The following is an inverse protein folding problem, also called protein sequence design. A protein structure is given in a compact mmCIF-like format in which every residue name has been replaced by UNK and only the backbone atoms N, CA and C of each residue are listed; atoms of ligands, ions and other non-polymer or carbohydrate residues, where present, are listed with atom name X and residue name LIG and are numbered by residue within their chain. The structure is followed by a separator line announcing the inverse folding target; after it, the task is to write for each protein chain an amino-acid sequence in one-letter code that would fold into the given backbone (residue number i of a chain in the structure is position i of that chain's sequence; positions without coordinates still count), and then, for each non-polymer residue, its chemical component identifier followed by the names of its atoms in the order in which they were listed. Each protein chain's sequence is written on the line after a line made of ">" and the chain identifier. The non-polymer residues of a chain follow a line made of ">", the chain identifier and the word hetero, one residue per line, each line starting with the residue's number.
data_IF_941393047873
#
_entry.id   IF_941393047873
#
_cell.length_a   1.000
_cell.length_b   1.000
_cell.length_c   1.000
_cell.angle_alpha   90.00
_cell.angle_beta   90.00
_cell.angle_gamma   90.00
#
_symmetry.space_group_name_H-M   'P 1'
#
loop_
_entity.id
_entity.type
_entity.pdbx_description
1 polymer ?
#
# COMPACT_ATOMS: atom_id res chain seq x y z
N UNK A 1 0.43 -23.69 -30.76
CA UNK A 1 -1.21 -23.37 -29.82
C UNK A 1 -0.90 -22.13 -28.69
N UNK A 2 -2.39 -21.62 -28.66
CA UNK A 2 -2.06 -19.80 -27.86
C UNK A 2 -1.55 -20.05 -26.52
N UNK A 3 -0.87 -19.11 -26.25
CA UNK A 3 0.07 -18.45 -25.08
C UNK A 3 -0.72 -17.40 -24.55
N UNK A 4 -1.98 -17.50 -24.09
CA UNK A 4 -2.70 -16.72 -23.57
C UNK A 4 -3.48 -17.33 -21.91
N UNK A 5 -2.31 -17.03 -21.36
CA UNK A 5 -2.64 -16.82 -19.59
C UNK A 5 -2.39 -15.99 -18.94
N UNK A 6 -3.13 -14.52 -18.80
CA UNK A 6 -2.73 -13.67 -18.41
C UNK A 6 -2.97 -13.81 -16.26
N UNK A 7 -2.15 -13.41 -15.83
CA UNK A 7 -1.75 -13.69 -14.57
C UNK A 7 -2.83 -12.27 -14.25
N UNK A 8 -3.97 -12.61 -13.40
CA UNK A 8 -4.50 -11.36 -13.23
C UNK A 8 -4.48 -10.81 -11.58
N UNK A 9 -4.01 -12.17 -11.24
CA UNK A 9 -4.08 -11.36 -9.19
C UNK A 9 -3.04 -11.72 -8.99
N UNK A 10 -2.41 -11.06 -7.51
CA UNK A 10 -0.82 -11.65 -6.45
C UNK A 10 -1.39 -13.20 -6.23
N UNK A 11 -2.49 -13.96 -6.27
CA UNK A 11 -2.53 -15.36 -5.89
C UNK A 11 -3.16 -16.35 -6.71
N UNK A 12 -2.77 -15.99 -8.20
CA UNK A 12 -2.43 -16.74 -9.57
C UNK A 12 -1.35 -17.84 -9.38
N UNK A 13 -1.85 -19.04 -9.18
CA UNK A 13 -0.67 -20.06 -9.15
C UNK A 13 -0.72 -20.49 -10.63
N UNK A 14 0.84 -19.94 -10.92
CA UNK A 14 1.24 -20.67 -12.10
C UNK A 14 1.73 -21.90 -12.33
N UNK A 15 1.43 -23.05 -12.53
CA UNK A 15 1.86 -24.30 -12.96
C UNK A 15 2.67 -24.28 -14.29
N UNK A 16 3.77 -24.43 -14.29
CA UNK A 16 4.89 -24.57 -15.56
C UNK A 16 5.01 -25.89 -15.48
N UNK A 17 4.54 -26.65 -16.61
CA UNK A 17 4.17 -28.21 -17.29
C UNK A 17 5.52 -27.91 -18.11
N UNK A 18 6.60 -28.66 -17.54
CA UNK A 18 7.62 -28.63 -18.93
C UNK A 18 7.57 -30.16 -19.53
N UNK A 19 7.04 -30.13 -20.31
CA UNK A 19 6.49 -31.36 -21.42
C UNK A 19 8.09 -32.15 -21.66
N UNK A 20 9.05 -32.02 -20.72
CA UNK A 20 9.48 -32.84 -21.39
C UNK A 20 9.88 -34.89 -21.29
N UNK A 21 9.82 -35.14 -22.64
CA UNK A 21 9.77 -36.78 -22.16
C UNK A 21 10.79 -37.14 -21.31
N UNK A 22 10.16 -38.30 -20.57
CA UNK A 22 11.41 -39.00 -19.78
C UNK A 22 11.88 -38.51 -18.48
N UNK A 23 10.88 -38.71 -16.80
CA UNK A 23 11.40 -39.03 -15.84
C UNK A 23 11.26 -38.06 -14.71
N UNK A 24 10.30 -37.78 -14.06
CA UNK A 24 9.91 -37.93 -12.56
C UNK A 24 10.30 -36.10 -12.13
N UNK A 25 9.25 -35.15 -12.73
CA UNK A 25 9.61 -33.88 -12.18
C UNK A 25 9.13 -33.92 -10.90
N UNK A 26 10.52 -33.76 -10.26
CA UNK A 26 10.39 -33.59 -8.30
C UNK A 26 9.97 -31.96 -8.54
N UNK A 27 8.69 -32.09 -8.42
CA UNK A 27 8.03 -30.46 -7.92
C UNK A 27 8.59 -29.80 -7.07
N UNK A 28 9.35 -29.14 -6.87
CA UNK A 28 10.27 -28.26 -6.04
C UNK A 28 9.18 -27.38 -6.21
N UNK A 29 8.46 -26.95 -5.14
CA UNK A 29 7.86 -25.47 -5.00
C UNK A 29 8.52 -24.35 -4.67
N UNK A 30 9.38 -23.69 -5.97
CA UNK A 30 9.94 -22.23 -5.45
C UNK A 30 8.80 -21.35 -5.39
N UNK A 31 9.05 -21.07 -3.86
CA UNK A 31 8.79 -20.14 -3.74
C UNK A 31 8.81 -19.01 -4.59
N UNK A 32 8.17 -18.48 -5.53
CA UNK A 32 7.88 -17.14 -6.12
C UNK A 32 7.72 -15.58 -4.94
N UNK A 33 9.20 -15.64 -4.86
CA UNK A 33 9.09 -14.43 -4.07
C UNK A 33 8.74 -13.32 -5.20
N UNK A 34 7.11 -13.19 -4.90
CA UNK A 34 6.75 -12.14 -5.25
C UNK A 34 7.43 -10.70 -4.57
N UNK A 35 7.83 -9.98 -5.78
CA UNK A 35 9.06 -8.80 -5.37
C UNK A 35 7.84 -7.79 -3.94
N UNK A 36 9.07 -7.20 -3.54
CA UNK A 36 8.52 -6.20 -2.42
C UNK A 36 7.76 -5.18 -3.37
N UNK A 37 6.29 -5.42 -3.05
CA UNK A 37 5.47 -4.49 -4.29
C UNK A 37 6.25 -3.30 -3.29
N UNK A 38 6.64 -2.71 -4.26
CA UNK A 38 7.55 -1.12 -3.60
C UNK A 38 6.04 0.04 -3.71
N UNK A 39 5.17 -0.08 -2.48
CA UNK A 39 4.22 0.24 -1.81
C UNK A 39 4.93 2.01 -1.66
N UNK A 40 4.57 2.63 -2.42
CA UNK A 40 4.99 4.08 -2.34
C UNK A 40 3.54 5.08 -1.88
N UNK A 41 4.23 5.82 -1.02
CA UNK A 41 3.52 7.05 -0.14
C UNK A 41 4.62 7.92 -0.33
N UNK A 42 3.82 9.24 -0.66
CA UNK A 42 4.54 10.68 -0.94
C UNK A 42 3.59 11.40 -0.05
N UNK A 43 4.13 12.18 0.88
CA UNK A 43 3.43 13.07 1.84
C UNK A 43 3.82 14.77 0.69
N UNK A 44 2.26 15.36 0.80
CA UNK A 44 3.09 16.62 0.41
C UNK A 44 3.24 17.58 1.45
N UNK A 45 3.59 18.97 1.56
CA UNK A 45 4.16 19.53 2.30
C UNK A 45 3.02 20.14 2.81
N UNK A 46 3.07 20.21 4.13
CA UNK A 46 2.10 20.45 5.25
C UNK A 46 2.51 22.10 6.04
N UNK A 47 1.29 23.15 6.09
CA UNK A 47 1.49 24.11 6.94
C UNK A 47 1.03 24.15 7.79
N UNK A 48 1.48 24.25 8.98
CA UNK A 48 1.14 24.34 10.59
C UNK A 48 -0.62 24.98 10.78
N UNK A 49 -1.52 24.34 11.18
CA UNK A 49 -2.92 24.43 11.40
C UNK A 49 -3.43 23.77 9.61
N UNK A 50 -2.81 23.49 8.41
CA UNK A 50 -3.67 22.89 7.74
C UNK A 50 -4.60 21.92 8.26
N UNK A 51 -5.97 22.22 7.26
CA UNK A 51 -6.51 21.60 7.57
C UNK A 51 -6.36 19.90 7.58
N UNK A 52 -5.75 19.44 6.16
CA UNK A 52 -6.15 18.09 5.66
C UNK A 52 -3.93 17.98 5.26
N UNK A 53 -3.71 16.88 5.95
CA UNK A 53 -2.65 16.33 5.24
C UNK A 53 -3.07 15.53 3.95
N UNK A 54 -2.17 15.95 3.05
CA UNK A 54 -2.31 15.39 1.52
C UNK A 54 -1.30 15.28 1.03
N UNK A 55 -1.25 13.94 -0.25
CA UNK A 55 -0.62 13.08 -0.90
C UNK A 55 -1.04 11.89 -1.58
N UNK A 56 -0.23 11.51 -1.83
CA UNK A 56 -0.21 10.37 -2.67
C UNK A 56 0.10 9.08 -2.19
N UNK A 57 -0.74 7.66 -2.65
CA UNK A 57 -0.40 6.32 -1.99
C UNK A 57 -0.47 4.98 -2.91
N UNK A 58 0.32 4.38 -3.10
CA UNK A 58 -0.20 2.88 -4.06
C UNK A 58 -1.42 1.86 -3.29
N UNK A 59 -2.44 2.39 -4.46
CA UNK A 59 -4.04 2.53 -4.22
C UNK A 59 -3.92 0.68 -5.18
N UNK A 60 -3.22 0.18 -5.56
CA UNK A 60 -3.64 -0.71 -6.58
C UNK A 60 -3.37 -2.18 -5.42
N UNK A 61 -4.77 -3.01 -5.91
CA UNK A 61 -5.12 -4.12 -4.74
C UNK A 61 -5.19 -3.97 -3.54
N UNK A 62 -5.92 -1.93 -3.06
CA UNK A 62 -6.04 -2.13 -1.90
C UNK A 62 -7.55 -3.36 -1.71
N UNK A 63 -7.62 -3.59 -0.70
CA UNK A 63 -8.67 -4.03 -0.08
C UNK A 63 -9.74 -3.60 1.49
N UNK A 64 -10.52 -4.01 1.55
CA UNK A 64 -11.49 -3.69 3.30
C UNK A 64 -10.52 -3.46 4.35
N UNK A 65 -9.48 -4.00 4.31
CA UNK A 65 -8.40 -4.16 5.31
C UNK A 65 -6.97 -3.20 5.40
N UNK A 66 -7.05 -2.37 4.23
CA UNK A 66 -5.88 -1.08 3.98
C UNK A 66 -6.34 -0.30 4.23
N UNK A 67 -5.53 0.47 4.98
CA UNK A 67 -5.74 1.68 5.80
C UNK A 67 -4.35 3.21 5.32
N UNK A 68 -4.36 4.09 5.63
CA UNK A 68 -3.92 5.19 5.86
C UNK A 68 -4.32 5.82 6.86
N UNK A 69 -3.08 5.44 8.04
CA UNK A 69 -2.61 6.43 9.49
C UNK A 69 -2.23 7.15 9.78
N UNK A 70 -2.39 8.38 9.85
CA UNK A 70 -2.05 9.60 10.93
C UNK A 70 -1.74 9.46 12.44
N UNK A 71 -0.21 9.42 12.31
CA UNK A 71 0.22 9.11 13.81
C UNK A 71 1.02 10.28 13.83
N UNK A 72 0.69 10.96 15.15
CA UNK A 72 1.38 11.55 16.04
C UNK A 72 1.78 11.17 17.43
N UNK A 73 3.25 11.97 17.44
CA UNK A 73 3.64 11.44 18.81
C UNK A 73 3.62 9.85 19.27
N UNK A 74 3.71 9.15 18.30
CA UNK A 74 3.36 7.17 18.59
C UNK A 74 2.23 7.36 18.49
N UNK A 75 1.48 8.07 18.69
CA UNK A 75 -0.44 7.64 18.84
C UNK A 75 -1.44 7.79 17.23
N UNK A 76 -2.23 6.69 17.47
CA UNK A 76 -2.70 6.68 15.83
C UNK A 76 -3.97 7.97 16.11
N UNK A 77 -3.56 9.54 15.81
CA UNK A 77 -4.47 10.35 15.75
C UNK A 77 -5.94 10.62 15.06
N UNK A 78 -6.01 9.61 13.77
CA UNK A 78 -6.46 9.83 12.62
C UNK A 78 -6.28 8.52 11.36
N UNK A 79 -7.64 7.83 11.35
CA UNK A 79 -7.12 6.75 10.25
C UNK A 79 -7.97 6.60 9.17
N UNK A 80 -8.10 6.47 7.70
CA UNK A 80 -9.18 6.21 6.55
C UNK A 80 -9.01 4.89 5.80
N UNK A 81 -9.94 4.33 6.59
CA UNK A 81 -10.20 2.65 5.84
C UNK A 81 -10.23 2.99 4.38
N UNK A 82 -10.01 2.10 3.43
CA UNK A 82 -10.42 1.83 2.21
C UNK A 82 -10.98 0.68 1.67
N UNK A 83 -11.88 0.39 0.68
CA UNK A 83 -12.07 -0.75 0.17
C UNK A 83 -11.64 -0.80 -1.45
N UNK A 84 -11.44 -2.08 -1.76
CA UNK A 84 -11.40 -2.62 -3.30
C UNK A 84 -11.97 -1.95 -4.10
N UNK A 85 -13.75 -1.04 -3.64
CA UNK A 85 -14.50 -0.61 -4.52
C UNK A 85 -13.76 1.06 -4.51
N UNK A 86 -13.39 1.46 -3.51
CA UNK A 86 -13.19 3.14 -3.45
C UNK A 86 -12.22 3.39 -4.32
N UNK A 87 -11.30 2.65 -4.66
CA UNK A 87 -10.22 2.78 -5.69
C UNK A 87 -9.78 2.19 -6.77
N UNK A 88 -10.97 0.94 -6.91
CA UNK A 88 -10.84 -0.12 -8.37
C UNK A 88 -11.03 1.36 -9.70
N UNK A 89 -10.07 0.58 -10.86
CA UNK A 89 -9.24 -0.27 -11.04
C UNK A 89 -7.60 0.15 -9.61
N UNK A 90 -7.90 0.93 -9.18
CA UNK A 90 -6.52 1.21 -8.39
C UNK A 90 -5.32 2.04 -8.74
N UNK A 91 -4.14 2.47 -8.88
CA UNK A 91 -3.32 3.68 -9.31
C UNK A 91 -2.27 3.63 -8.49
N UNK A 92 -1.11 3.82 -8.79
CA UNK A 92 0.33 3.84 -8.06
C UNK A 92 0.31 5.52 -7.53
N UNK A 93 -0.55 6.35 -7.80
CA UNK A 93 -0.26 7.45 -7.18
C UNK A 93 -1.94 8.09 -6.94
N UNK A 94 -2.69 7.23 -6.32
CA UNK A 94 -3.87 7.95 -5.92
C UNK A 94 -3.60 9.31 -4.57
N UNK A 95 -4.59 10.12 -5.04
CA UNK A 95 -4.70 10.65 -3.81
C UNK A 95 -5.98 10.96 -2.60
N UNK A 96 -4.29 11.07 -1.60
CA UNK A 96 -5.25 10.76 -0.19
C UNK A 96 -5.40 12.25 0.34
N UNK A 97 -6.00 12.12 1.28
CA UNK A 97 -6.17 13.98 2.24
C UNK A 97 -7.31 12.89 3.45
N UNK A 98 -5.87 13.33 4.55
CA UNK A 98 -6.51 13.40 6.03
C UNK A 98 -6.59 14.24 6.62
N UNK A 99 -8.21 14.24 7.26
CA UNK A 99 -8.56 15.67 8.28
C UNK A 99 -7.42 15.36 9.47
N UNK A 100 -6.67 16.43 9.60
CA UNK A 100 -5.79 17.02 10.44
C UNK A 100 -6.11 18.27 11.82
N UNK A 101 -6.82 19.10 11.09
CA UNK A 101 -7.12 20.34 11.60
C UNK A 101 -7.31 20.25 13.25
N UNK A 102 -6.61 20.88 13.89
CA UNK A 102 -6.55 20.66 15.08
C UNK A 102 -5.44 19.47 16.32
N UNK A 103 -5.51 18.95 15.46
CA UNK A 103 -4.23 17.31 15.47
C UNK A 103 -3.02 17.85 15.53
N UNK A 104 -2.44 18.74 14.65
CA UNK A 104 -1.09 19.34 14.24
C UNK A 104 -0.91 20.43 14.76
N UNK A 105 -0.68 20.89 15.70
CA UNK A 105 -0.52 22.03 16.59
C UNK A 105 0.78 22.61 16.90
N UNK A 106 1.60 21.65 16.92
CA UNK A 106 2.73 22.17 16.81
C UNK A 106 3.70 21.49 16.19
N UNK A 107 5.12 22.00 15.90
CA UNK A 107 5.74 22.05 14.55
C UNK A 107 7.14 20.46 14.90
N UNK A 108 7.19 20.65 16.23
CA UNK A 108 8.28 19.63 16.95
C UNK A 108 7.21 18.45 17.18
N UNK A 109 5.92 18.45 16.76
CA UNK A 109 5.20 16.86 17.11
C UNK A 109 5.88 15.96 15.97
N UNK A 110 5.98 14.51 16.34
CA UNK A 110 6.45 13.83 15.14
C UNK A 110 5.43 13.32 14.78
N UNK A 111 4.86 13.90 13.53
CA UNK A 111 3.89 13.21 12.34
C UNK A 111 4.06 12.13 11.86
N UNK A 112 3.40 11.14 11.37
CA UNK A 112 4.27 10.18 10.39
C UNK A 112 2.89 10.08 9.89
N UNK A 113 2.60 9.31 8.49
CA UNK A 113 1.62 9.24 7.56
C UNK A 113 1.90 7.22 7.54
N UNK A 114 1.15 6.17 7.74
CA UNK A 114 2.02 5.13 7.56
C UNK A 114 0.58 4.20 6.85
N UNK A 115 0.72 3.74 5.29
CA UNK A 115 0.31 2.52 4.81
C UNK A 115 0.02 1.23 5.57
N UNK A 116 -1.24 0.70 5.38
CA UNK A 116 -1.50 0.02 6.20
C UNK A 116 -2.28 -1.24 5.74
N UNK A 117 -1.61 -2.42 4.94
CA UNK A 117 -2.08 -3.32 4.12
C UNK A 117 -2.76 -4.52 4.98
N UNK A 118 -3.44 -5.45 5.01
CA UNK A 118 -4.02 -6.54 5.92
C UNK A 118 -3.18 -6.33 6.89
N UNK A 119 -3.27 -5.78 7.76
CA UNK A 119 -2.88 -5.07 9.25
C UNK A 119 -1.58 -5.23 9.12
N UNK A 120 -0.71 -4.95 8.43
CA UNK A 120 0.89 -4.58 8.28
C UNK A 120 1.33 -3.36 8.18
N UNK A 121 2.17 -2.72 8.53
CA UNK A 121 2.89 -1.66 7.84
C UNK A 121 3.46 -1.63 6.88
N UNK A 122 3.39 -1.36 5.57
CA UNK A 122 4.16 -1.47 4.45
C UNK A 122 5.10 -0.38 3.97
N UNK A 123 4.38 0.62 4.40
CA UNK A 123 4.77 2.11 4.07
C UNK A 123 4.72 2.95 5.00
N UNK A 124 5.62 3.76 5.46
CA UNK A 124 5.14 5.14 6.07
C UNK A 124 6.12 6.03 5.65
N UNK A 125 5.87 7.31 6.00
CA UNK A 125 6.95 8.48 5.70
C UNK A 125 6.12 9.77 7.05
N UNK A 126 8.11 10.30 7.44
CA UNK A 126 7.46 11.47 7.91
C UNK A 126 7.16 12.50 7.46
N UNK A 127 5.90 13.20 7.96
CA UNK A 127 5.68 14.51 7.37
C UNK A 127 6.37 15.71 7.73
N UNK A 128 6.75 16.54 7.20
CA UNK A 128 7.52 18.04 7.21
C UNK A 128 6.25 18.65 7.58
N UNK A 129 6.36 19.33 9.11
CA UNK A 129 5.73 20.60 9.16
C UNK A 129 6.22 22.02 8.84
N UNK A 130 6.07 22.57 8.11
CA UNK A 130 6.52 24.01 7.93
C UNK A 130 5.46 25.50 8.87
#
# INVERSE_FOLDING_TARGET
>A
MNTKNTIKKPTDKVEVQLADTNKVAVGEKIPVTVQKSDYQLHLNDYTLNDAKVTGTFDSRYTTNKDQLQLVINGKVAKQVVYNATDTAPGKENEEFAIVARGLITDKNQQVIVRHIKDGQTVVEQKLTIK
#
